data_IF_400226796845
#
_entry.id   IF_400226796845
#
_cell.length_a   1.000
_cell.length_b   1.000
_cell.length_c   1.000
_cell.angle_alpha   90.00
_cell.angle_beta   90.00
_cell.angle_gamma   90.00
#
_symmetry.space_group_name_H-M   'P 1'
#
loop_
_entity.id
_entity.type
_entity.pdbx_description
1 polymer ?
#
# COMPACT_ATOMS: atom_id res chain seq x y z
N UNK A 1 26.70 -44.29 43.39
CA UNK A 1 26.46 -43.85 41.87
C UNK A 1 24.70 -43.54 42.49
N UNK A 2 24.00 -42.54 43.14
CA UNK A 2 22.56 -42.85 43.45
C UNK A 2 22.21 -41.76 41.48
N UNK A 3 21.17 -42.64 40.73
CA UNK A 3 20.88 -42.53 39.70
C UNK A 3 19.31 -41.68 40.11
N UNK A 4 19.54 -40.14 40.33
CA UNK A 4 18.10 -39.56 40.52
C UNK A 4 17.32 -39.49 39.13
N UNK A 5 16.19 -40.22 39.06
CA UNK A 5 14.99 -40.19 38.42
C UNK A 5 14.14 -38.78 38.15
N UNK A 6 14.17 -38.50 37.32
CA UNK A 6 13.76 -37.10 37.14
C UNK A 6 11.96 -37.25 37.15
N UNK A 7 11.13 -36.61 37.81
CA UNK A 7 9.91 -37.07 37.07
C UNK A 7 9.12 -36.12 37.03
N UNK A 8 8.76 -36.17 35.36
CA UNK A 8 7.90 -35.10 34.74
C UNK A 8 6.44 -35.15 35.62
N UNK A 9 6.50 -33.56 35.24
CA UNK A 9 5.63 -33.09 35.69
C UNK A 9 4.59 -32.63 35.15
N UNK A 10 2.88 -32.67 35.74
CA UNK A 10 1.46 -32.70 35.30
C UNK A 10 1.60 -31.38 34.02
N UNK A 11 2.72 -30.72 34.17
CA UNK A 11 2.68 -29.16 33.23
C UNK A 11 3.42 -29.69 32.19
N UNK A 12 4.49 -30.62 31.96
CA UNK A 12 5.53 -31.18 30.99
C UNK A 12 4.46 -32.06 30.04
N UNK A 13 3.46 -32.97 30.76
CA UNK A 13 2.66 -33.77 29.95
C UNK A 13 1.88 -33.18 29.55
N UNK A 14 1.15 -31.80 29.82
CA UNK A 14 0.26 -31.08 28.80
C UNK A 14 1.10 -30.24 27.78
N UNK A 15 2.15 -29.93 28.35
CA UNK A 15 2.94 -29.04 26.94
C UNK A 15 3.50 -30.09 26.25
N UNK A 16 4.10 -30.89 26.76
CA UNK A 16 4.14 -32.29 25.44
C UNK A 16 3.09 -32.46 24.75
N UNK A 17 1.78 -33.04 25.22
CA UNK A 17 0.38 -33.12 24.27
C UNK A 17 -0.36 -32.26 23.14
N UNK A 18 0.29 -30.62 24.09
CA UNK A 18 -0.04 -29.91 23.09
C UNK A 18 0.91 -29.54 21.96
N UNK A 19 2.14 -29.70 22.17
CA UNK A 19 3.04 -29.69 21.00
C UNK A 19 3.02 -30.91 20.09
N UNK A 20 2.69 -32.64 20.71
CA UNK A 20 2.00 -33.32 19.53
C UNK A 20 1.09 -33.20 18.94
N UNK A 21 0.00 -32.36 19.60
CA UNK A 21 -1.83 -31.65 18.63
C UNK A 21 -1.04 -31.74 17.40
N UNK A 22 -0.08 -30.02 17.83
CA UNK A 22 0.60 -29.48 16.78
C UNK A 22 1.09 -30.17 15.71
N UNK A 23 1.72 -31.44 16.21
CA UNK A 23 2.50 -32.13 14.47
C UNK A 23 1.43 -33.02 13.99
N UNK A 24 0.64 -33.25 14.60
CA UNK A 24 -0.74 -33.90 13.84
C UNK A 24 -1.13 -33.36 12.51
N UNK A 25 -1.47 -31.64 12.63
CA UNK A 25 -2.34 -31.53 12.16
C UNK A 25 -1.71 -31.88 10.78
N UNK A 26 -3.19 -32.34 9.89
CA UNK A 26 -2.60 -32.44 8.15
C UNK A 26 -1.99 -31.64 7.59
N UNK A 27 -1.00 -32.51 6.83
CA UNK A 27 -0.22 -31.16 6.16
C UNK A 27 -1.17 -30.61 5.00
N UNK A 28 -1.22 -29.09 5.00
CA UNK A 28 -2.71 -28.88 4.42
C UNK A 28 -2.26 -29.23 2.93
N UNK A 29 -3.48 -29.13 2.55
CA UNK A 29 -3.20 -30.00 1.09
C UNK A 29 -3.13 -28.63 -0.23
N UNK A 30 -2.21 -28.45 -1.06
CA UNK A 30 -1.99 -27.64 -2.50
C UNK A 30 -3.63 -27.79 -2.47
N UNK A 31 -4.40 -26.72 -2.74
CA UNK A 31 -5.50 -26.81 -3.54
C UNK A 31 -5.76 -26.46 -4.85
N UNK A 32 -6.30 -27.73 -5.52
CA UNK A 32 -5.86 -28.37 -7.04
C UNK A 32 -6.76 -27.15 -7.80
N UNK A 33 -5.68 -26.71 -8.86
CA UNK A 33 -6.23 -25.57 -9.74
C UNK A 33 -6.92 -26.28 -11.09
N UNK A 34 -7.65 -25.65 -11.40
CA UNK A 34 -8.01 -26.12 -12.68
C UNK A 34 -7.43 -25.26 -13.65
N UNK A 35 -6.17 -25.69 -14.89
CA UNK A 35 -5.40 -24.96 -15.77
C UNK A 35 -6.31 -24.12 -16.83
N UNK A 36 -6.67 -22.64 -16.75
CA UNK A 36 -7.02 -21.94 -17.60
C UNK A 36 -6.63 -20.37 -16.91
N UNK A 37 -6.46 -19.95 -18.04
CA UNK A 37 -6.41 -17.80 -18.29
C UNK A 37 -7.41 -17.38 -17.68
N UNK A 38 -8.53 -18.17 -16.70
CA UNK A 38 -9.83 -17.83 -16.07
C UNK A 38 -9.64 -17.14 -15.03
N UNK A 39 -10.34 -16.24 -14.08
CA UNK A 39 -10.47 -16.05 -12.84
C UNK A 39 -10.84 -16.85 -11.96
N UNK A 40 -10.04 -17.34 -11.01
CA UNK A 40 -10.64 -18.07 -9.96
C UNK A 40 -10.74 -17.31 -8.52
N UNK A 41 -11.15 -18.33 -7.84
CA UNK A 41 -11.96 -17.81 -6.26
C UNK A 41 -11.73 -18.79 -5.68
N UNK A 42 -11.48 -18.27 -4.63
CA UNK A 42 -11.38 -19.24 -3.03
C UNK A 42 -11.80 -18.44 -1.94
N UNK A 43 -13.03 -19.26 -1.54
CA UNK A 43 -13.43 -18.33 0.08
C UNK A 43 -13.06 -18.85 1.14
N UNK A 44 -12.53 -18.56 2.51
CA UNK A 44 -12.73 -19.19 3.46
C UNK A 44 -11.64 -18.60 4.56
N UNK A 45 -11.99 -19.13 5.85
CA UNK A 45 -11.29 -18.16 6.91
C UNK A 45 -9.53 -18.34 6.79
N UNK A 46 -9.23 -17.53 6.43
CA UNK A 46 -7.70 -17.61 6.33
C UNK A 46 -6.75 -17.27 7.53
N UNK A 47 -6.53 -18.84 7.93
CA UNK A 47 -5.84 -19.53 9.13
C UNK A 47 -4.01 -18.76 9.91
N UNK A 48 -3.57 -18.69 8.56
CA UNK A 48 -1.95 -18.06 8.55
C UNK A 48 -1.76 -17.25 7.24
N UNK A 49 -1.03 -16.58 7.15
CA UNK A 49 -0.46 -15.98 5.72
C UNK A 49 0.79 -15.72 5.91
N UNK A 50 1.96 -15.99 5.37
CA UNK A 50 3.08 -16.25 4.93
C UNK A 50 3.95 -15.82 4.04
N UNK A 51 5.04 -15.24 3.89
CA UNK A 51 5.84 -14.61 2.75
C UNK A 51 6.82 -16.60 2.85
N UNK A 52 6.47 -16.85 1.37
CA UNK A 52 7.42 -18.21 1.43
C UNK A 52 8.87 -17.93 0.22
N UNK A 53 8.33 -16.97 -0.27
CA UNK A 53 9.50 -16.47 -1.53
C UNK A 53 9.59 -14.97 -1.59
N UNK A 54 10.46 -14.34 -1.49
CA UNK A 54 10.59 -12.49 -2.06
C UNK A 54 9.64 -12.31 -2.80
N UNK A 55 8.46 -12.81 -3.52
CA UNK A 55 7.66 -12.08 -4.44
C UNK A 55 6.26 -13.24 -4.30
N UNK A 56 6.25 -14.07 -3.52
CA UNK A 56 5.18 -15.03 -3.00
C UNK A 56 4.45 -15.24 -1.27
N UNK A 57 3.46 -15.10 -1.24
CA UNK A 57 2.73 -15.47 -0.27
C UNK A 57 1.69 -16.86 -0.24
N UNK A 58 2.20 -17.18 0.87
CA UNK A 58 1.14 -18.35 0.84
C UNK A 58 -0.09 -18.10 1.80
N UNK A 59 -1.25 -18.46 1.57
CA UNK A 59 -2.50 -18.20 2.10
C UNK A 59 -3.03 -19.20 2.57
N UNK A 60 -3.11 -19.91 3.79
CA UNK A 60 -3.15 -21.39 4.28
C UNK A 60 -5.35 -21.10 4.83
N UNK A 61 -5.95 -21.59 4.38
CA UNK A 61 -6.83 -22.38 4.76
C UNK A 61 -7.18 -23.66 5.87
N UNK A 62 -8.62 -24.03 6.09
CA UNK A 62 -9.05 -25.10 6.75
C UNK A 62 -8.49 -26.40 5.81
N UNK A 63 -8.70 -26.13 5.03
CA UNK A 63 -8.98 -26.60 3.32
C UNK A 63 -7.95 -27.19 2.59
N UNK A 64 -6.75 -26.80 2.67
CA UNK A 64 -5.66 -26.08 2.14
C UNK A 64 -4.93 -24.91 2.19
N UNK A 65 -3.92 -24.74 1.51
CA UNK A 65 -3.11 -23.57 0.63
C UNK A 65 -2.64 -23.05 -0.76
N UNK A 66 -2.53 -21.55 -0.65
CA UNK A 66 -2.73 -21.20 -1.95
C UNK A 66 -1.13 -20.58 -2.01
N UNK A 67 -0.55 -20.57 -3.11
CA UNK A 67 1.21 -19.82 -3.20
C UNK A 67 0.43 -18.56 -4.42
N UNK A 68 0.20 -17.39 -3.39
CA UNK A 68 0.23 -16.10 -4.68
C UNK A 68 0.83 -15.49 -4.84
N UNK A 69 1.70 -14.75 -6.14
CA UNK A 69 2.32 -13.84 -5.94
C UNK A 69 1.68 -12.30 -6.27
N UNK A 70 2.00 -11.16 -5.46
CA UNK A 70 1.19 -10.09 -5.32
C UNK A 70 1.95 -9.22 -6.61
N UNK A 71 0.70 -8.76 -7.48
CA UNK A 71 1.12 -7.37 -7.35
C UNK A 71 1.43 -6.61 -6.80
N UNK A 72 2.42 -5.33 -7.24
CA UNK A 72 2.85 -4.44 -6.27
C UNK A 72 2.50 -3.10 -7.22
N UNK A 73 2.11 -2.02 -7.27
CA UNK A 73 1.93 -0.91 -7.52
C UNK A 73 3.82 -0.46 -7.76
N UNK A 74 3.87 0.31 -8.92
CA UNK A 74 5.00 1.00 -8.73
C UNK A 74 4.82 2.71 -8.64
N UNK A 75 4.84 3.37 -7.87
CA UNK A 75 4.15 4.94 -7.90
C UNK A 75 4.78 5.46 -9.53
N UNK A 76 5.31 5.05 -10.21
CA UNK A 76 5.71 5.74 -11.08
C UNK A 76 5.07 5.29 -12.34
N UNK A 77 4.06 4.15 -12.34
CA UNK A 77 3.40 3.83 -13.43
C UNK A 77 2.11 3.66 -13.05
N UNK A 78 1.28 4.87 -13.63
CA UNK A 78 0.14 4.97 -12.87
C UNK A 78 -1.09 3.31 -13.94
N UNK A 79 -1.85 2.81 -12.71
CA UNK A 79 -2.91 2.10 -12.78
C UNK A 79 -2.69 0.80 -14.61
N UNK A 80 -1.43 1.02 -15.36
CA UNK A 80 -1.18 0.24 -16.77
C UNK A 80 -0.70 -1.03 -16.17
N UNK A 81 0.44 -0.99 -15.24
CA UNK A 81 1.71 -2.26 -15.66
C UNK A 81 1.80 -2.40 -14.29
N UNK A 82 0.99 -3.31 -13.70
CA UNK A 82 1.26 -4.19 -12.52
C UNK A 82 2.91 -4.85 -12.51
N UNK A 83 3.51 -4.76 -11.75
CA UNK A 83 5.03 -4.90 -11.80
C UNK A 83 4.87 -5.90 -10.65
N UNK A 84 5.15 -7.51 -10.80
CA UNK A 84 4.99 -8.61 -9.91
C UNK A 84 6.57 -8.99 -9.78
N UNK A 85 7.73 -7.83 -10.12
CA UNK A 85 9.01 -8.25 -9.99
C UNK A 85 9.24 -7.48 -8.30
N UNK A 86 9.15 -6.94 -8.05
CA UNK A 86 8.99 -6.06 -6.72
C UNK A 86 9.05 -7.00 -5.53
N UNK A 87 10.24 -7.06 -5.20
CA UNK A 87 10.35 -7.82 -4.09
C UNK A 87 9.95 -7.67 -2.35
N UNK A 88 9.53 -8.59 -1.73
CA UNK A 88 8.51 -8.10 -0.49
C UNK A 88 9.73 -8.45 0.93
N UNK A 89 10.22 -7.44 1.35
CA UNK A 89 11.30 -8.41 2.63
C UNK A 89 10.00 -8.68 3.89
N UNK A 90 8.92 -8.07 4.00
CA UNK A 90 8.12 -8.46 5.05
C UNK A 90 6.87 -8.46 4.85
N UNK A 91 5.91 -9.13 5.06
CA UNK A 91 4.76 -8.94 5.33
C UNK A 91 3.70 -9.11 6.38
N UNK A 92 2.93 -8.91 6.95
CA UNK A 92 1.92 -9.07 8.27
C UNK A 92 0.81 -8.61 7.84
N UNK A 93 0.26 -9.96 8.52
CA UNK A 93 -1.62 -10.71 7.77
C UNK A 93 -2.38 -10.49 8.61
N UNK A 94 -3.80 -9.69 8.75
CA UNK A 94 -4.65 -10.50 9.81
C UNK A 94 -5.06 -11.74 9.27
N UNK A 95 -5.23 -12.35 10.10
CA UNK A 95 -5.48 -14.04 10.20
C UNK A 95 -6.58 -13.91 10.70
N UNK A 96 -7.20 -15.35 10.83
CA UNK A 96 -8.48 -15.95 11.51
C UNK A 96 -9.75 -14.93 10.79
N UNK A 97 -9.63 -14.55 10.17
CA UNK A 97 -10.77 -13.84 9.21
C UNK A 97 -11.24 -14.43 8.08
N UNK A 98 -12.42 -14.61 7.85
CA UNK A 98 -13.41 -14.90 6.41
C UNK A 98 -12.88 -13.89 5.42
N UNK A 99 -12.06 -14.35 4.39
CA UNK A 99 -11.62 -14.06 2.90
C UNK A 99 -11.83 -14.50 1.80
N UNK A 100 -12.27 -13.91 0.95
CA UNK A 100 -12.52 -14.15 -0.52
C UNK A 100 -11.37 -13.34 -1.27
N UNK A 101 -10.10 -14.75 -1.90
CA UNK A 101 -9.10 -14.69 -2.47
C UNK A 101 -9.50 -15.08 -4.24
N UNK A 102 -9.45 -13.87 -4.96
CA UNK A 102 -9.57 -13.81 -6.31
C UNK A 102 -7.96 -13.78 -7.06
N UNK A 103 -8.05 -14.63 -8.22
CA UNK A 103 -6.70 -15.01 -8.53
C UNK A 103 -6.58 -15.42 -10.01
N UNK A 104 -5.43 -15.48 -10.69
CA UNK A 104 -5.36 -16.40 -12.15
C UNK A 104 -3.73 -16.72 -12.14
N UNK A 105 -3.80 -17.74 -13.39
CA UNK A 105 -3.04 -18.42 -13.47
C UNK A 105 -2.12 -17.66 -14.62
N UNK A 106 -1.04 -16.83 -14.79
CA UNK A 106 -0.73 -15.76 -15.99
C UNK A 106 -0.13 -16.55 -16.74
N UNK A 107 1.16 -17.42 -15.84
CA UNK A 107 2.16 -18.35 -16.67
C UNK A 107 2.18 -19.84 -15.92
N UNK A 108 1.88 -20.88 -17.06
CA UNK A 108 2.02 -22.40 -16.51
C UNK A 108 2.53 -22.41 -14.78
N UNK A 109 2.15 -22.47 -13.42
CA UNK A 109 2.78 -22.46 -12.25
C UNK A 109 3.00 -21.37 -11.59
N UNK A 110 2.60 -20.13 -12.45
CA UNK A 110 2.70 -18.43 -11.82
C UNK A 110 0.99 -18.29 -11.28
N UNK A 111 0.59 -18.30 -10.20
CA UNK A 111 -0.77 -17.65 -9.65
C UNK A 111 -0.54 -16.26 -9.06
N UNK A 112 -1.40 -15.40 -9.24
CA UNK A 112 -1.11 -13.89 -9.34
C UNK A 112 -2.42 -13.45 -8.80
N UNK A 113 -2.68 -12.99 -7.55
CA UNK A 113 -3.51 -12.05 -6.79
C UNK A 113 -4.52 -11.42 -7.63
N UNK A 114 -5.06 -11.49 -7.59
CA UNK A 114 -6.39 -10.39 -8.52
C UNK A 114 -6.52 -9.19 -7.57
N UNK A 115 -7.54 -9.63 -6.49
CA UNK A 115 -7.76 -9.48 -5.47
C UNK A 115 -8.40 -10.06 -4.01
N UNK A 116 -7.85 -9.47 -3.09
CA UNK A 116 -7.98 -10.00 -1.72
C UNK A 116 -9.24 -9.28 -1.01
N UNK A 117 -10.84 -9.93 -0.35
CA UNK A 117 -11.47 -8.87 0.39
C UNK A 117 -11.74 -9.81 1.26
N UNK A 118 -11.84 -8.96 2.57
CA UNK A 118 -12.02 -9.44 4.10
C UNK A 118 -13.50 -9.13 4.53
N UNK A 119 -14.73 -10.11 4.34
CA UNK A 119 -15.48 -9.53 4.14
C UNK A 119 -16.24 -9.47 5.82
N UNK A 120 -15.24 -9.55 6.64
CA UNK A 120 -16.09 -9.22 8.12
C UNK A 120 -15.64 -7.97 8.24
N UNK A 121 -15.50 -6.81 7.41
CA UNK A 121 -14.87 -5.45 8.13
C UNK A 121 -15.35 -4.78 6.95
N UNK A 122 -16.56 -3.52 7.34
CA UNK A 122 -17.37 -2.60 6.86
C UNK A 122 -16.27 -1.93 6.05
N UNK A 123 -16.62 -1.38 5.03
CA UNK A 123 -16.25 -0.31 4.14
C UNK A 123 -17.47 0.62 3.59
N UNK A 124 -16.91 1.67 4.71
CA UNK A 124 -18.19 2.44 4.58
C UNK A 124 -17.48 4.12 3.91
N UNK A 125 -18.32 4.77 3.09
CA UNK A 125 -17.39 5.48 2.21
C UNK A 125 -18.93 6.64 2.57
N UNK A 126 -17.88 7.91 2.57
CA UNK A 126 -18.91 8.62 2.79
C UNK A 126 -18.10 10.08 1.86
N UNK A 127 -19.31 10.86 1.31
CA UNK A 127 -18.91 12.02 0.09
C UNK A 127 -19.24 13.06 1.02
N UNK A 128 -18.34 14.19 1.58
CA UNK A 128 -18.63 15.31 2.17
C UNK A 128 -17.90 16.36 0.94
N UNK A 129 -19.03 17.70 1.36
CA UNK A 129 -18.47 19.03 0.86
C UNK A 129 -17.21 19.49 1.56
N UNK A 130 -15.62 19.57 0.73
CA UNK A 130 -14.44 19.80 1.43
C UNK A 130 -14.87 21.39 2.08
N UNK A 131 -14.06 21.51 3.16
CA UNK A 131 -14.39 22.40 4.05
C UNK A 131 -12.50 23.36 3.67
N UNK A 132 -13.32 24.54 4.58
CA UNK A 132 -12.07 25.52 4.36
C UNK A 132 -10.91 24.91 4.81
N UNK A 133 -11.00 24.11 5.50
CA UNK A 133 -9.14 23.60 6.60
C UNK A 133 -8.64 22.36 5.56
N UNK A 134 -9.72 21.71 4.96
CA UNK A 134 -8.75 20.95 4.27
C UNK A 134 -8.72 21.76 2.92
N UNK A 135 -9.42 22.37 2.43
CA UNK A 135 -8.74 23.36 1.20
C UNK A 135 -6.80 23.50 1.58
N UNK A 136 -6.72 24.20 3.00
CA UNK A 136 -5.73 24.51 3.52
C UNK A 136 -4.89 24.26 3.32
N UNK A 137 -5.17 22.82 3.92
CA UNK A 137 -3.62 21.69 4.17
C UNK A 137 -3.80 21.09 2.98
N UNK A 138 -4.20 21.18 1.69
CA UNK A 138 -4.07 20.82 0.32
C UNK A 138 -3.19 22.03 -0.23
N UNK A 139 -3.67 23.20 0.14
CA UNK A 139 -2.52 24.14 -0.85
C UNK A 139 -1.74 24.48 -0.03
N UNK A 140 -1.17 24.81 1.15
CA UNK A 140 -0.08 24.52 1.61
C UNK A 140 0.82 23.48 1.39
N UNK A 141 1.14 22.36 1.16
CA UNK A 141 1.78 21.34 0.59
C UNK A 141 1.78 21.52 -0.92
N UNK A 142 1.19 22.62 -1.74
CA UNK A 142 1.63 22.91 -2.86
C UNK A 142 2.57 24.43 -2.75
N UNK A 143 2.16 25.07 -1.63
CA UNK A 143 2.97 26.36 -1.59
C UNK A 143 4.30 26.07 -0.77
N UNK A 144 4.82 25.31 -0.39
CA UNK A 144 6.03 24.65 0.17
C UNK A 144 7.03 24.59 -0.98
N UNK A 145 5.94 23.35 -1.81
CA UNK A 145 6.81 23.05 -3.40
C UNK A 145 7.26 24.87 -3.95
N UNK A 146 6.18 25.37 -4.36
CA UNK A 146 6.12 26.82 -5.13
C UNK A 146 7.60 27.75 -4.42
N UNK A 147 7.93 27.49 -2.74
CA UNK A 147 8.99 28.47 -2.36
C UNK A 147 10.69 27.58 -2.92
N UNK A 148 10.68 26.53 -3.02
CA UNK A 148 11.50 25.75 -3.63
C UNK A 148 11.99 26.15 -5.00
N UNK A 149 10.51 25.99 -5.69
CA UNK A 149 10.90 25.58 -7.17
C UNK A 149 11.16 27.69 -7.69
N UNK A 150 10.93 28.32 -6.58
CA UNK A 150 11.60 29.48 -6.68
C UNK A 150 12.97 29.86 -6.22
N UNK A 151 12.98 29.38 -5.14
CA UNK A 151 14.47 29.69 -4.43
C UNK A 151 15.90 29.03 -5.63
N UNK A 152 15.33 28.08 -6.15
CA UNK A 152 16.43 27.14 -6.82
C UNK A 152 16.21 28.19 -8.40
N UNK A 153 14.98 28.61 -8.67
CA UNK A 153 15.29 29.34 -10.17
C UNK A 153 15.64 30.70 -9.82
N UNK A 154 15.48 31.37 -9.07
CA UNK A 154 16.44 32.47 -8.64
C UNK A 154 17.84 32.13 -8.48
N UNK A 155 18.39 30.77 -7.68
CA UNK A 155 19.57 30.85 -7.59
C UNK A 155 20.06 30.50 -8.79
N UNK A 156 19.80 29.29 -9.88
CA UNK A 156 19.92 29.10 -11.07
C UNK A 156 20.50 30.48 -12.13
N UNK A 157 19.48 31.57 -11.75
CA UNK A 157 19.56 32.47 -12.69
C UNK A 157 20.46 33.59 -11.99
N UNK A 158 20.87 34.08 -11.04
CA UNK A 158 21.98 34.29 -10.57
C UNK A 158 23.18 34.00 -10.35
N UNK A 159 23.28 33.03 -10.57
CA UNK A 159 24.54 32.01 -11.10
C UNK A 159 25.10 32.36 -12.05
N UNK A 160 23.96 32.12 -13.39
CA UNK A 160 24.33 32.50 -14.37
C UNK A 160 24.35 33.69 -15.19
N UNK A 161 23.65 34.53 -14.34
CA UNK A 161 23.91 36.47 -14.05
C UNK A 161 25.45 36.23 -13.98
N UNK A 162 26.30 36.41 -12.71
CA UNK A 162 27.22 36.56 -12.46
C UNK A 162 28.32 35.67 -13.30
N UNK A 163 28.37 35.06 -13.85
CA UNK A 163 28.71 33.80 -14.96
C UNK A 163 29.19 34.81 -16.24
N UNK A 164 28.09 35.47 -16.96
CA UNK A 164 27.79 36.18 -17.84
C UNK A 164 27.90 37.17 -17.90
N UNK A 165 28.32 37.89 -16.87
CA UNK A 165 28.40 39.52 -16.07
C UNK A 165 27.41 40.53 -16.96
N UNK A 166 25.79 39.40 -16.16
CA UNK A 166 24.71 40.20 -16.27
C UNK A 166 24.39 41.30 -17.72
N UNK A 167 24.84 40.53 -18.48
CA UNK A 167 24.35 41.10 -20.73
C UNK A 167 22.89 40.70 -20.00
N UNK A 168 22.12 41.59 -21.11
CA UNK A 168 20.92 41.67 -20.18
C UNK A 168 19.66 40.75 -20.79
N UNK A 169 20.64 39.90 -22.10
CA UNK A 169 19.58 39.51 -23.18
C UNK A 169 20.03 37.79 -22.36
N UNK A 170 21.00 37.46 -21.54
CA UNK A 170 21.38 35.77 -21.18
C UNK A 170 20.87 35.92 -19.86
N UNK A 171 20.87 36.98 -19.59
CA UNK A 171 19.83 37.12 -17.68
C UNK A 171 18.29 36.75 -18.46
N UNK A 172 17.60 37.19 -19.14
CA UNK A 172 16.22 36.83 -19.28
C UNK A 172 15.83 35.42 -19.90
N UNK A 173 16.75 34.65 -20.38
CA UNK A 173 16.33 33.27 -20.70
C UNK A 173 15.86 31.96 -19.70
N UNK A 174 16.85 32.04 -18.57
CA UNK A 174 16.42 31.64 -17.31
C UNK A 174 15.57 31.89 -16.75
N UNK A 175 15.10 33.05 -16.48
CA UNK A 175 13.87 33.69 -15.83
C UNK A 175 12.60 33.66 -16.91
N UNK A 176 12.91 33.49 -17.97
CA UNK A 176 11.30 33.19 -18.72
C UNK A 176 11.52 31.27 -18.71
N UNK A 177 12.25 31.06 -18.98
CA UNK A 177 12.12 29.37 -18.21
C UNK A 177 11.78 28.70 -16.89
N UNK A 178 11.87 29.62 -15.64
CA UNK A 178 11.65 29.75 -14.87
C UNK A 178 10.06 30.22 -14.85
N UNK A 179 9.62 31.00 -15.39
CA UNK A 179 8.45 31.91 -15.16
C UNK A 179 7.33 31.02 -15.72
N UNK A 180 7.65 30.11 -17.02
CA UNK A 180 7.12 28.58 -17.35
C UNK A 180 6.84 27.57 -16.48
N UNK A 181 7.94 27.14 -15.63
CA UNK A 181 7.98 26.07 -14.81
C UNK A 181 7.04 26.63 -13.55
N UNK A 182 7.11 27.87 -13.38
CA UNK A 182 6.34 28.42 -12.76
C UNK A 182 4.33 28.67 -12.53
N UNK A 183 3.88 28.35 -13.86
CA UNK A 183 2.39 28.11 -14.12
C UNK A 183 2.31 27.02 -13.69
N UNK A 184 3.21 26.12 -14.24
CA UNK A 184 2.48 24.39 -13.74
C UNK A 184 2.13 24.24 -12.38
N UNK A 185 2.85 25.08 -10.94
CA UNK A 185 2.49 24.36 -10.03
C UNK A 185 1.49 25.69 -9.80
N UNK A 186 1.22 26.58 -10.05
CA UNK A 186 0.09 27.60 -10.28
C UNK A 186 -1.26 27.24 -10.86
N UNK A 187 -1.18 26.32 -11.72
CA UNK A 187 -2.31 25.46 -12.65
C UNK A 187 -2.58 24.59 -11.64
N UNK A 188 -1.47 23.38 -11.28
CA UNK A 188 -2.09 22.51 -10.28
C UNK A 188 -2.66 23.30 -8.93
N UNK A 189 -2.32 24.21 -8.46
CA UNK A 189 -3.08 24.90 -7.22
C UNK A 189 -4.65 25.35 -7.56
N UNK A 190 -4.27 25.86 -8.82
CA UNK A 190 -6.13 26.63 -9.24
C UNK A 190 -7.05 25.20 -9.34
N UNK A 191 -6.42 24.22 -10.25
CA UNK A 191 -6.63 23.21 -10.73
C UNK A 191 -7.53 22.23 -9.37
N UNK A 192 -6.62 22.17 -8.01
CA UNK A 192 -6.99 21.76 -7.09
C UNK A 192 -7.89 22.57 -5.85
N UNK A 193 -8.11 24.31 -6.12
CA UNK A 193 -8.93 24.73 -5.68
C UNK A 193 -10.55 24.35 -6.43
N UNK A 194 -10.85 23.89 -7.32
CA UNK A 194 -11.88 23.19 -8.02
C UNK A 194 -11.65 21.61 -7.48
N UNK A 195 -12.00 20.99 -6.58
CA UNK A 195 -11.81 19.79 -5.59
C UNK A 195 -13.24 20.45 -5.20
N UNK A 196 -14.23 19.68 -5.12
CA UNK A 196 -15.32 20.60 -4.25
C UNK A 196 -15.94 19.43 -3.24
N UNK A 197 -15.50 18.29 -3.00
CA UNK A 197 -15.79 16.86 -2.31
C UNK A 197 -14.73 16.21 -1.88
N UNK A 198 -14.51 16.17 -0.84
CA UNK A 198 -13.83 14.54 -0.29
C UNK A 198 -14.48 13.71 0.19
N UNK A 199 -14.12 12.28 -0.27
CA UNK A 199 -14.37 11.45 0.42
C UNK A 199 -13.72 10.43 1.61
N UNK A 200 -14.59 10.29 2.25
CA UNK A 200 -13.89 9.78 3.55
C UNK A 200 -13.98 8.28 3.28
N UNK A 201 -13.18 7.52 3.41
CA UNK A 201 -13.29 5.79 3.63
C UNK A 201 -12.67 5.24 4.95
N UNK A 202 -13.49 4.94 5.81
CA UNK A 202 -13.46 4.20 6.91
C UNK A 202 -13.32 2.66 6.41
N UNK A 203 -12.09 2.06 6.84
CA UNK A 203 -11.93 0.83 6.83
C UNK A 203 -10.89 0.21 7.73
N UNK A 204 -10.21 -0.99 7.56
CA UNK A 204 -9.47 -1.70 8.25
C UNK A 204 -8.25 -1.91 7.68
N UNK A 205 -7.30 -1.73 8.12
CA UNK A 205 -6.47 -2.35 7.71
C UNK A 205 -5.57 -4.45 8.03
N UNK A 206 -5.46 -4.62 6.43
CA UNK A 206 -6.05 -6.44 6.35
C UNK A 206 -3.93 -6.71 6.45
N UNK A 207 -3.66 -5.75 5.12
CA UNK A 207 -2.28 -6.70 5.54
C UNK A 207 -0.84 -5.18 5.42
N UNK A 208 0.09 -5.20 5.91
CA UNK A 208 1.51 -4.24 5.70
C UNK A 208 2.41 -5.55 4.61
N UNK A 209 2.78 -4.62 3.97
CA UNK A 209 3.51 -5.09 2.81
C UNK A 209 4.95 -3.91 2.88
N UNK A 210 6.00 -4.74 3.42
CA UNK A 210 7.56 -3.58 3.19
C UNK A 210 8.19 -4.18 1.66
N UNK A 211 8.47 -3.41 0.88
CA UNK A 211 9.00 -3.78 -0.60
C UNK A 211 10.57 -3.42 -0.28
N UNK A 212 11.15 -4.28 -1.16
CA UNK A 212 12.84 -4.30 -0.99
C UNK A 212 13.07 -2.93 -2.17
N UNK A 213 12.83 -2.43 -1.93
CA UNK A 213 13.51 -1.11 -2.70
C UNK A 213 14.76 -0.08 -2.16
N UNK A 214 15.62 0.64 -3.38
CA UNK A 214 16.70 1.55 -2.58
C UNK A 214 16.38 2.55 -1.44
N UNK A 215 14.78 3.07 -1.71
CA UNK A 215 14.16 3.52 -0.25
C UNK A 215 12.70 2.44 0.33
N UNK A 216 13.49 1.65 1.10
CA UNK A 216 11.79 0.43 1.54
C UNK A 216 10.72 1.15 1.85
N UNK A 217 9.72 0.47 0.85
CA UNK A 217 8.57 1.16 0.91
C UNK A 217 7.60 0.29 0.67
N UNK A 218 6.92 0.85 2.29
CA UNK A 218 6.01 -0.13 3.09
C UNK A 218 3.93 0.48 2.33
N UNK A 219 3.68 -0.61 2.08
CA UNK A 219 2.26 -0.74 1.50
C UNK A 219 1.21 -0.82 2.46
N UNK A 220 0.16 -0.33 2.64
CA UNK A 220 -1.12 -1.24 3.34
C UNK A 220 -2.11 -1.77 2.42
N UNK A 221 -3.08 -2.86 2.98
CA UNK A 221 -3.99 -3.67 2.16
C UNK A 221 -4.73 -3.04 2.97
N UNK A 222 -6.19 -2.72 2.14
CA UNK A 222 -7.09 -2.56 3.30
C UNK A 222 -8.41 -3.63 3.11
N UNK A 223 -9.06 -3.32 3.44
CA UNK A 223 -9.94 -4.87 3.56
C UNK A 223 -11.03 -4.87 2.14
N UNK A 224 -11.02 -3.91 1.58
CA UNK A 224 -11.03 -4.43 0.17
C UNK A 224 -10.95 -4.99 -0.99
N UNK A 225 -9.38 -5.08 -0.28
CA UNK A 225 -8.23 -4.99 -1.18
C UNK A 225 -7.44 -4.18 -1.96
N UNK A 226 -7.91 -3.16 -1.96
CA UNK A 226 -7.23 -1.43 -2.23
C UNK A 226 -5.70 -1.89 -1.53
N UNK A 227 -4.98 -1.00 -2.29
CA UNK A 227 -3.54 -1.25 -1.67
C UNK A 227 -3.04 0.29 -2.27
N UNK A 228 -2.34 1.06 -0.72
CA UNK A 228 -1.71 2.48 -0.34
C UNK A 228 -0.79 2.32 0.02
N UNK A 229 -0.18 3.19 -0.25
CA UNK A 229 1.34 3.74 0.28
C UNK A 229 1.04 4.55 1.70
N UNK A 230 2.75 3.82 2.12
CA UNK A 230 2.31 4.63 3.47
C UNK A 230 2.78 6.18 3.54
N UNK A 231 1.66 6.44 5.07
CA UNK A 231 1.81 7.95 5.27
C UNK A 231 2.33 8.93 6.14
N UNK A 232 3.94 7.68 6.41
CA UNK A 232 4.67 8.44 7.27
C UNK A 232 4.09 7.76 9.27
N UNK A 233 3.09 7.04 8.88
CA UNK A 233 2.36 6.32 10.43
C UNK A 233 2.98 4.75 9.89
N UNK A 234 3.17 4.46 10.95
CA UNK A 234 3.40 2.99 11.42
C UNK A 234 1.72 2.08 11.36
N UNK A 235 1.40 1.44 11.08
CA UNK A 235 0.35 0.68 10.56
C UNK A 235 0.38 -0.91 11.08
N UNK A 236 -0.39 -1.51 11.58
CA UNK A 236 -0.47 -2.94 11.80
C UNK A 236 -1.83 -3.42 11.36
N UNK A 237 -2.14 -4.53 10.52
CA UNK A 237 -3.44 -5.56 10.51
C UNK A 237 -4.21 -5.67 11.70
N UNK A 238 -5.25 -5.09 11.05
CA UNK A 238 -6.30 -4.95 12.57
C UNK A 238 -6.62 -3.55 12.72
N UNK A 239 -5.93 -2.04 12.20
CA UNK A 239 -6.09 -1.16 12.79
C UNK A 239 -7.27 -0.52 11.76
N UNK A 240 -8.11 -0.07 12.36
CA UNK A 240 -9.57 0.85 11.66
C UNK A 240 -8.62 2.36 11.00
N UNK A 241 -9.10 2.81 9.93
CA UNK A 241 -8.34 3.67 9.71
C UNK A 241 -9.79 4.76 8.73
N UNK A 242 -9.30 5.90 8.76
CA UNK A 242 -10.26 7.01 7.97
C UNK A 242 -9.23 7.79 7.05
N UNK A 243 -9.42 7.29 5.88
CA UNK A 243 -8.61 7.78 4.60
C UNK A 243 -9.35 8.65 3.85
N UNK A 244 -8.44 9.97 3.60
CA UNK A 244 -9.34 11.19 2.98
C UNK A 244 -8.87 11.48 2.00
N UNK A 245 -9.86 11.34 0.53
CA UNK A 245 -9.81 11.33 -0.69
C UNK A 245 -10.27 12.45 -1.27
N UNK A 246 -9.29 13.21 -1.97
CA UNK A 246 -9.98 14.63 -2.53
C UNK A 246 -10.68 14.10 -3.84
N UNK A 247 -11.78 14.18 -3.93
CA UNK A 247 -12.30 13.73 -5.69
C UNK A 247 -13.16 15.69 -6.24
N UNK A 248 -12.68 15.47 -7.45
CA UNK A 248 -12.88 16.68 -8.52
C UNK A 248 -14.50 16.27 -9.06
N UNK A 249 -14.99 17.55 -9.30
CA UNK A 249 -16.63 17.56 -9.93
C UNK A 249 -16.78 16.52 -10.81
N UNK A 250 -15.99 16.04 -11.62
CA UNK A 250 -15.82 14.86 -12.82
C UNK A 250 -15.57 13.19 -12.05
N UNK A 251 -15.34 13.49 -10.43
CA UNK A 251 -15.10 11.90 -9.82
C UNK A 251 -13.76 11.66 -10.85
N UNK A 252 -12.93 11.93 -11.26
CA UNK A 252 -11.57 11.07 -11.97
C UNK A 252 -10.49 11.74 -11.56
N UNK A 253 -10.38 12.92 -10.11
CA UNK A 253 -8.94 13.22 -9.61
C UNK A 253 -9.11 12.72 -8.47
N UNK A 254 -8.56 11.90 -7.98
CA UNK A 254 -8.08 11.09 -6.25
C UNK A 254 -6.69 11.20 -5.86
N UNK A 255 -6.73 12.00 -5.49
CA UNK A 255 -5.27 12.33 -4.47
C UNK A 255 -6.19 12.17 -2.65
N UNK A 256 -5.06 11.42 -1.98
CA UNK A 256 -4.91 10.43 -0.69
C UNK A 256 -4.52 12.20 -0.31
N UNK A 257 -5.22 12.85 0.60
CA UNK A 257 -5.32 13.72 1.93
C UNK A 257 -4.67 13.62 3.24
N UNK A 258 -5.34 12.22 3.58
CA UNK A 258 -4.69 11.97 4.84
C UNK A 258 -5.00 10.37 5.12
N UNK A 259 -4.17 9.96 6.17
CA UNK A 259 -4.87 8.97 6.73
C UNK A 259 -4.50 8.75 8.27
N UNK A 260 -6.04 8.79 9.26
CA UNK A 260 -6.11 8.84 10.27
C UNK A 260 -6.73 7.59 11.05
N UNK A 261 -6.20 6.81 12.07
CA UNK A 261 -6.43 5.99 12.94
C UNK A 261 -7.36 6.37 13.72
N UNK A 262 -8.78 5.77 13.75
CA UNK A 262 -9.40 6.05 14.28
C UNK A 262 -9.92 5.53 15.91
#
# INVERSE_FOLDING_TARGET
>A
MESTQSTLTKQDIQLLNALYAREKQPIPTKLLLLNSNTKQQVNGILLHAKLTLQQTIRYTFTDGYLDLRIPTKDELNGYRDFNYKNTIDKAYFLTNTPVILSYVEYKPGMQVLLNICYEAFDHKEAVTPMDAADRKTITQITYKSFWLYLALGGGISLVYGLLSGFKTFDAFHPLIFFAILFLYPVYLAWKQKSASNRRIIQTTITEVLTLSMEDSLTQYRLADGTILPASGKMLKPGDTVSIMVAEHHDGTDRRLVQIQTT
#
